data_IF_516122470430
#
_entry.id   IF_516122470430
#
_cell.length_a   1.000
_cell.length_b   1.000
_cell.length_c   1.000
_cell.angle_alpha   90.00
_cell.angle_beta   90.00
_cell.angle_gamma   90.00
#
_symmetry.space_group_name_H-M   'P 1'
#
loop_
_entity.id
_entity.type
_entity.pdbx_description
1 polymer ?
#
# COMPACT_ATOMS: atom_id res chain seq x y z
N UNK A 1 -16.50 7.53 14.19
CA UNK A 1 -15.80 8.72 13.10
C UNK A 1 -14.54 7.78 12.00
N UNK A 2 -14.88 7.80 11.00
CA UNK A 2 -14.17 7.49 10.15
C UNK A 2 -12.28 7.54 10.60
N UNK A 3 -11.56 6.10 10.23
CA UNK A 3 -10.38 6.20 10.66
C UNK A 3 -9.73 7.11 9.57
N UNK A 4 -8.71 8.26 9.88
CA UNK A 4 -8.10 8.97 8.82
C UNK A 4 -6.92 8.00 8.49
N UNK A 5 -5.93 8.57 7.50
CA UNK A 5 -4.80 8.30 7.12
C UNK A 5 -4.21 7.71 8.09
N UNK A 6 -3.33 6.69 8.32
CA UNK A 6 -2.56 5.45 9.34
C UNK A 6 -0.99 5.91 8.59
N UNK A 7 0.03 6.05 9.45
CA UNK A 7 1.55 6.50 8.83
C UNK A 7 2.13 5.62 9.45
N UNK A 8 3.16 4.81 9.02
CA UNK A 8 4.15 4.17 9.30
C UNK A 8 5.64 4.48 8.62
N UNK A 9 6.16 4.61 9.24
CA UNK A 9 7.93 4.73 8.72
C UNK A 9 8.73 4.01 8.54
N UNK A 10 9.40 3.21 7.62
CA UNK A 10 10.16 1.69 7.76
C UNK A 10 11.86 2.60 7.18
N UNK A 11 13.10 2.60 7.77
CA UNK A 11 13.86 3.39 7.10
C UNK A 11 13.32 4.84 6.74
N UNK A 12 13.81 4.91 5.37
CA UNK A 12 13.66 5.97 3.89
C UNK A 12 11.82 6.13 3.69
N UNK A 13 11.30 4.49 4.08
CA UNK A 13 10.05 4.85 3.23
C UNK A 13 8.98 5.03 4.11
N UNK A 14 7.98 5.98 3.82
CA UNK A 14 6.83 5.92 4.41
C UNK A 14 5.93 5.76 3.68
N UNK A 15 5.04 4.80 4.15
CA UNK A 15 3.66 3.63 4.19
C UNK A 15 2.27 4.37 4.97
N UNK A 16 1.50 5.18 3.70
CA UNK A 16 0.06 5.78 4.03
C UNK A 16 -0.70 4.54 3.86
N UNK A 17 -1.79 3.95 4.78
CA UNK A 17 -2.82 3.38 5.08
C UNK A 17 -3.95 4.40 4.74
N UNK A 18 -4.60 4.50 3.61
CA UNK A 18 -6.27 4.56 3.75
C UNK A 18 -7.36 3.51 3.73
N UNK A 19 -7.74 3.54 4.67
CA UNK A 19 -9.08 3.18 4.72
C UNK A 19 -10.42 3.00 4.30
N UNK A 20 -11.28 2.80 3.36
CA UNK A 20 -11.74 2.80 2.91
C UNK A 20 -12.33 4.58 1.99
N UNK A 21 -13.47 4.64 1.26
CA UNK A 21 -13.67 5.42 0.26
C UNK A 21 -13.40 7.14 1.17
N UNK A 22 -13.97 7.01 1.95
CA UNK A 22 -13.81 8.46 2.56
C UNK A 22 -11.93 8.87 2.75
N UNK A 23 -11.28 8.04 3.42
CA UNK A 23 -9.62 8.15 3.82
C UNK A 23 -8.98 8.43 2.02
N UNK A 24 -9.65 7.98 0.85
CA UNK A 24 -9.56 8.06 -0.24
C UNK A 24 -9.69 9.16 -0.62
N UNK A 25 -11.10 10.21 -0.45
CA UNK A 25 -11.44 11.20 -0.87
C UNK A 25 -10.82 12.37 -0.39
N UNK A 26 -10.98 11.93 1.07
CA UNK A 26 -9.80 13.20 2.06
C UNK A 26 -8.57 13.24 1.75
N UNK A 27 -7.98 12.24 0.75
CA UNK A 27 -6.50 12.51 0.42
C UNK A 27 -6.17 13.33 -0.03
N UNK A 28 -4.61 13.67 0.08
CA UNK A 28 -4.36 15.21 -1.07
C UNK A 28 -3.46 14.26 -2.03
N UNK A 29 -2.42 14.97 -2.75
CA UNK A 29 -1.54 14.63 -3.31
C UNK A 29 -0.27 13.84 -2.41
N UNK A 30 0.16 12.95 -3.12
CA UNK A 30 1.63 11.94 -2.55
C UNK A 30 2.84 12.50 -3.27
N UNK A 31 3.94 12.36 -2.57
CA UNK A 31 5.45 12.36 -3.37
C UNK A 31 6.15 11.30 -2.97
N UNK A 32 7.30 11.33 -4.03
CA UNK A 32 8.18 10.13 -4.18
C UNK A 32 8.61 9.58 -2.80
N UNK A 33 8.77 8.25 -2.29
CA UNK A 33 9.63 7.98 -1.65
C UNK A 33 7.57 7.58 -0.73
N UNK A 34 7.04 7.72 -0.76
CA UNK A 34 5.46 7.56 0.51
C UNK A 34 5.29 5.98 -0.53
N UNK A 35 4.40 5.19 -0.18
CA UNK A 35 3.87 3.83 -0.46
C UNK A 35 2.74 4.28 0.00
N UNK A 36 1.18 4.20 -0.74
CA UNK A 36 0.31 4.27 -0.17
C UNK A 36 -0.46 2.63 -0.51
N UNK A 37 -1.01 2.90 0.33
CA UNK A 37 -1.97 0.99 0.79
C UNK A 37 -3.39 1.31 0.72
N UNK A 38 -3.78 1.15 0.06
CA UNK A 38 -5.22 1.53 -0.20
C UNK A 38 -6.33 0.20 -0.63
N UNK A 39 -7.80 0.51 0.41
CA UNK A 39 -8.49 -0.53 -0.07
C UNK A 39 -9.96 -0.40 -0.66
N UNK A 40 -9.33 0.40 -1.55
CA UNK A 40 -10.24 0.98 -2.29
C UNK A 40 -9.26 1.51 -3.56
N UNK A 41 -9.88 1.47 -5.12
CA UNK A 41 -9.10 1.87 -6.16
C UNK A 41 -9.28 3.37 -5.84
N UNK A 42 -7.78 4.02 -6.23
CA UNK A 42 -7.41 5.35 -6.25
C UNK A 42 -6.67 5.56 -7.39
N UNK A 43 -6.22 6.51 -7.94
CA UNK A 43 -5.71 7.27 -9.17
C UNK A 43 -5.24 8.25 -8.39
N UNK A 44 -3.63 8.12 -8.37
CA UNK A 44 -2.91 8.68 -7.29
C UNK A 44 -2.77 9.86 -7.84
N UNK A 45 -2.59 11.44 -6.98
CA UNK A 45 -2.45 12.63 -7.83
C UNK A 45 -0.07 13.08 -6.95
N UNK A 46 0.66 12.42 -7.87
CA UNK A 46 1.71 12.56 -7.67
C UNK A 46 2.59 11.29 -7.66
N UNK A 47 3.96 11.05 -7.31
CA UNK A 47 4.96 10.45 -8.31
C UNK A 47 4.89 9.58 -6.85
N UNK A 48 4.18 9.04 -6.25
CA UNK A 48 4.05 7.73 -5.26
C UNK A 48 3.94 6.10 -5.63
N UNK A 49 4.58 5.33 -4.83
CA UNK A 49 4.03 4.00 -5.31
C UNK A 49 2.71 3.41 -4.78
N UNK A 50 1.94 2.77 -5.38
CA UNK A 50 0.42 2.37 -5.09
C UNK A 50 0.25 1.07 -4.96
N UNK A 51 -0.10 0.32 -3.66
CA UNK A 51 -1.39 -0.51 -3.70
C UNK A 51 -2.41 -0.51 -3.38
N UNK A 52 -3.32 -0.87 -4.69
CA UNK A 52 -4.41 -0.79 -4.34
C UNK A 52 -4.80 -2.39 -4.24
N UNK A 53 -6.36 -2.37 -4.60
CA UNK A 53 -7.15 -3.98 -4.65
C UNK A 53 -6.83 -4.76 -5.38
N UNK A 54 -6.38 -4.43 -6.94
CA UNK A 54 -6.27 -5.13 -7.97
C UNK A 54 -4.66 -5.86 -7.70
N UNK A 55 -4.10 -4.80 -7.35
CA UNK A 55 -2.27 -5.33 -6.67
C UNK A 55 -2.19 -5.58 -5.90
N UNK A 56 -2.48 -5.70 -4.57
CA UNK A 56 -3.32 -6.29 -3.19
C UNK A 56 -2.69 -7.95 -3.37
N UNK A 57 -4.10 -8.13 -4.26
CA UNK A 57 -4.48 -9.38 -4.61
C UNK A 57 -3.97 -10.64 -5.67
N UNK A 58 -2.39 -9.62 -5.71
CA UNK A 58 -1.89 -10.21 -6.53
C UNK A 58 -0.53 -10.85 -5.68
N UNK A 59 -0.28 -9.69 -4.36
CA UNK A 59 0.59 -10.16 -3.50
C UNK A 59 0.72 -11.30 -2.44
N UNK A 60 -0.31 -11.45 -2.08
CA UNK A 60 -0.83 -12.19 -0.51
C UNK A 60 0.49 -11.14 0.41
N UNK A 61 1.19 -11.48 1.61
CA UNK A 61 1.99 -10.47 2.41
C UNK A 61 3.23 -9.64 1.65
N UNK A 62 3.45 -8.58 2.28
CA UNK A 62 4.46 -7.35 1.84
C UNK A 62 5.80 -7.39 2.93
N UNK A 63 7.37 -7.74 2.37
CA UNK A 63 7.62 -7.30 3.22
C UNK A 63 8.71 -6.03 2.60
N UNK A 64 8.69 -5.11 3.47
CA UNK A 64 9.18 -3.70 2.99
C UNK A 64 10.04 -3.52 3.73
N UNK A 65 11.53 -3.56 2.74
CA UNK A 65 13.16 -3.37 3.85
C UNK A 65 14.07 -2.49 2.90
N UNK A 66 15.42 -2.33 3.02
CA UNK A 66 16.42 -1.92 2.26
C UNK A 66 16.30 -2.12 0.90
N UNK A 67 16.11 -3.55 0.57
CA UNK A 67 16.43 -4.08 -0.64
C UNK A 67 15.33 -4.28 -1.63
N UNK A 68 14.29 -3.09 -1.19
CA UNK A 68 13.36 -3.27 -1.51
C UNK A 68 11.58 -4.01 -1.11
N UNK A 69 10.72 -4.04 -2.20
CA UNK A 69 9.38 -4.88 -1.43
C UNK A 69 9.64 -5.86 -2.54
N UNK A 70 9.36 -6.96 -1.32
CA UNK A 70 8.77 -8.28 -1.70
C UNK A 70 7.82 -9.00 -1.44
N UNK A 71 6.89 -10.18 -1.63
CA UNK A 71 5.68 -10.23 -1.20
C UNK A 71 5.79 -11.51 -1.96
N UNK A 72 5.42 -12.06 -0.58
CA UNK A 72 4.64 -13.79 -0.57
C UNK A 72 4.81 -14.37 -1.35
N UNK A 73 3.81 -14.25 -2.35
CA UNK A 73 3.46 -14.98 -3.43
C UNK A 73 4.61 -14.69 -5.17
N UNK A 74 5.52 -13.81 -4.65
CA UNK A 74 6.93 -13.74 -5.49
C UNK A 74 7.96 -14.92 -5.09
N UNK A 75 7.97 -15.23 -3.32
CA UNK A 75 8.84 -16.04 -2.80
C UNK A 75 8.57 -17.42 -3.09
N UNK A 76 6.67 -17.87 -2.57
CA UNK A 76 6.58 -18.87 -2.10
C UNK A 76 5.32 -19.70 -3.50
N UNK A 77 4.79 -18.83 -4.31
CA UNK A 77 3.71 -18.44 -5.50
C UNK A 77 2.55 -18.26 -4.67
N UNK A 78 1.37 -19.32 -4.94
CA UNK A 78 -0.06 -19.37 -4.66
C UNK A 78 -0.18 -19.92 -3.20
N UNK A 79 0.18 -19.95 -2.20
CA UNK A 79 -0.65 -20.91 -1.04
C UNK A 79 -2.21 -20.54 -0.72
N UNK A 80 -2.53 -21.59 -0.01
CA UNK A 80 -3.99 -21.17 0.57
C UNK A 80 -4.53 -20.47 1.61
N UNK A 81 -3.48 -19.55 2.07
CA UNK A 81 -3.42 -19.00 3.31
C UNK A 81 -2.66 -17.48 2.86
N UNK A 82 -2.63 -17.61 1.42
CA UNK A 82 -1.51 -15.99 0.92
C UNK A 82 -2.86 -15.18 -0.17
N UNK A 83 -4.01 -15.71 -0.04
CA UNK A 83 -5.30 -15.21 -0.29
C UNK A 83 -5.45 -13.73 0.56
#
# INVERSE_FOLDING_TARGET
AARGPQVARVGSAEIIHLAGKRAVESFGPCRAGQLLVVSVPLRPEGPCEVFDPRRLRATGSLAIGPDGIVSARQLGGRRRWDQ
#
